data_IF_892558607475
#
_entry.id   IF_892558607475
#
_cell.length_a   1.000
_cell.length_b   1.000
_cell.length_c   1.000
_cell.angle_alpha   90.00
_cell.angle_beta   90.00
_cell.angle_gamma   90.00
#
_symmetry.space_group_name_H-M   'P 1'
#
loop_
_entity.id
_entity.type
_entity.pdbx_description
1 polymer ?
#
# COMPACT_ATOMS: atom_id res chain seq x y z
N UNK A 1 15.37 -20.10 -5.93
CA UNK A 1 15.36 -18.52 -6.55
C UNK A 1 14.24 -17.46 -5.68
N UNK A 2 14.33 -16.48 -6.11
CA UNK A 2 13.25 -15.79 -6.38
C UNK A 2 11.87 -15.70 -7.47
N UNK A 3 11.00 -15.97 -6.78
CA UNK A 3 9.76 -15.84 -8.31
C UNK A 3 8.90 -13.72 -8.20
N UNK A 4 8.93 -13.92 -9.59
CA UNK A 4 8.16 -12.70 -9.48
C UNK A 4 6.94 -13.02 -9.20
N UNK A 5 5.55 -12.71 -8.40
CA UNK A 5 3.90 -12.70 -8.66
C UNK A 5 3.45 -12.13 -9.36
N UNK A 6 3.92 -10.76 -9.18
CA UNK A 6 2.68 -9.81 -10.19
C UNK A 6 3.79 -8.96 -10.43
N UNK A 7 3.10 -8.04 -11.18
CA UNK A 7 3.94 -6.27 -11.48
C UNK A 7 2.65 -5.51 -12.07
N UNK A 8 2.24 -5.03 -11.32
CA UNK A 8 1.22 -3.47 -11.13
C UNK A 8 1.50 -2.04 -11.47
N UNK A 9 1.58 -1.93 -12.86
CA UNK A 9 1.70 -0.50 -13.15
C UNK A 9 0.32 0.45 -13.27
N UNK A 10 0.76 1.56 -12.73
CA UNK A 10 -0.10 2.78 -12.61
C UNK A 10 -0.12 4.04 -13.05
N UNK A 11 -0.52 4.40 -14.28
CA UNK A 11 -0.03 5.42 -14.94
C UNK A 11 0.08 6.36 -14.89
N UNK A 12 -1.37 7.02 -14.10
CA UNK A 12 -1.55 8.09 -13.31
C UNK A 12 -0.92 8.11 -12.25
N UNK A 13 -0.30 7.41 -11.12
CA UNK A 13 -0.10 6.97 -10.01
C UNK A 13 2.08 7.74 -10.63
N UNK A 14 2.39 7.05 -12.05
CA UNK A 14 3.59 6.76 -12.22
C UNK A 14 4.41 6.16 -11.31
N UNK A 15 3.83 4.81 -10.96
CA UNK A 15 4.29 4.16 -9.73
C UNK A 15 4.31 2.39 -10.43
N UNK A 16 5.01 1.84 -10.08
CA UNK A 16 5.10 -0.15 -10.73
C UNK A 16 5.28 -0.46 -8.65
N UNK A 17 4.22 -1.63 -9.01
CA UNK A 17 4.57 -2.37 -7.36
C UNK A 17 5.05 -3.40 -7.90
N UNK A 18 5.54 -4.24 -7.42
CA UNK A 18 6.71 -5.72 -8.11
C UNK A 18 6.33 -6.10 -6.80
N UNK A 19 6.20 -7.59 -6.81
CA UNK A 19 5.57 -9.12 -5.87
C UNK A 19 6.47 -9.68 -6.54
N UNK A 20 7.23 -10.03 -5.85
CA UNK A 20 7.95 -11.16 -5.47
C UNK A 20 8.26 -12.45 -4.22
N UNK A 21 8.34 -13.41 -4.41
CA UNK A 21 8.64 -14.45 -2.73
C UNK A 21 9.48 -15.05 -3.31
N UNK A 22 10.20 -15.85 -2.08
CA UNK A 22 11.21 -16.81 -2.24
C UNK A 22 11.81 -16.81 -0.60
N UNK A 23 13.00 -17.41 -0.57
CA UNK A 23 13.83 -17.83 0.70
C UNK A 23 14.01 -16.61 1.24
N UNK A 24 14.26 -16.25 2.52
CA UNK A 24 14.73 -15.25 2.72
C UNK A 24 16.13 -14.75 2.19
N UNK A 25 17.16 -15.10 1.87
CA UNK A 25 18.65 -14.58 1.40
C UNK A 25 18.25 -14.40 0.10
N UNK A 26 18.08 -15.22 -0.89
CA UNK A 26 17.65 -14.88 -2.23
C UNK A 26 16.67 -13.58 -2.53
N UNK A 27 15.63 -13.67 -1.29
CA UNK A 27 14.68 -12.39 -1.38
C UNK A 27 15.69 -10.91 -0.92
N UNK A 28 16.43 -11.09 -0.20
CA UNK A 28 17.27 -9.82 0.25
C UNK A 28 17.84 -9.74 -0.52
N UNK A 29 18.77 -10.69 -1.42
CA UNK A 29 19.57 -10.37 -2.69
C UNK A 29 18.69 -9.93 -3.64
N UNK A 30 17.16 -9.97 -3.95
CA UNK A 30 16.86 -9.36 -4.94
C UNK A 30 16.06 -8.23 -4.57
N UNK A 31 15.80 -7.66 -3.70
CA UNK A 31 15.27 -6.55 -3.05
C UNK A 31 16.60 -5.35 -3.53
N UNK A 32 17.55 -5.76 -2.73
CA UNK A 32 18.70 -4.81 -2.89
C UNK A 32 18.92 -4.56 -4.49
N UNK A 33 18.62 -5.69 -5.62
CA UNK A 33 19.18 -5.86 -6.89
C UNK A 33 17.92 -4.61 -7.74
N UNK A 34 16.77 -5.01 -7.20
CA UNK A 34 15.37 -4.21 -7.36
C UNK A 34 15.52 -2.44 -7.17
N UNK A 35 16.37 -2.33 -6.00
CA UNK A 35 16.40 -1.05 -5.25
C UNK A 35 17.67 0.08 -6.67
N UNK A 36 19.06 -1.11 -6.53
CA UNK A 36 19.89 -0.71 -7.85
C UNK A 36 19.33 -0.44 -8.67
N UNK A 37 18.22 -1.39 -9.63
CA UNK A 37 17.99 -1.28 -10.89
C UNK A 37 17.02 0.25 -10.98
N UNK A 38 16.23 0.55 -9.51
CA UNK A 38 15.24 1.59 -9.82
C UNK A 38 16.47 2.87 -9.65
N UNK A 39 17.11 3.64 -9.12
CA UNK A 39 18.34 3.99 -8.73
C UNK A 39 19.01 3.97 -9.98
N UNK A 40 19.45 3.39 -10.83
CA UNK A 40 19.79 3.62 -12.25
C UNK A 40 18.87 3.92 -13.31
N UNK A 41 17.52 3.64 -13.32
CA UNK A 41 16.96 4.21 -14.04
C UNK A 41 15.93 4.80 -13.87
N UNK A 42 15.63 5.28 -12.67
CA UNK A 42 14.76 6.44 -12.50
C UNK A 42 15.40 7.50 -12.09
N UNK A 43 14.72 9.18 -12.98
CA UNK A 43 15.44 10.27 -11.79
C UNK A 43 14.29 11.08 -11.37
N UNK A 44 14.69 10.91 -10.05
CA UNK A 44 13.78 12.01 -9.52
C UNK A 44 13.50 13.27 -9.63
N UNK A 45 14.31 13.78 -10.24
CA UNK A 45 14.53 15.13 -11.01
C UNK A 45 13.32 15.57 -11.78
N UNK A 46 12.94 14.33 -12.58
CA UNK A 46 11.90 14.32 -13.68
C UNK A 46 10.75 13.69 -13.45
N UNK A 47 10.46 13.12 -12.70
CA UNK A 47 9.71 12.17 -11.86
C UNK A 47 8.09 12.84 -11.24
N UNK A 48 6.93 13.44 -11.86
CA UNK A 48 6.05 13.12 -11.24
C UNK A 48 4.83 12.27 -11.41
N UNK A 49 3.86 12.06 -10.29
CA UNK A 49 2.72 11.37 -10.34
C UNK A 49 2.08 12.12 -9.44
N UNK A 50 0.59 11.33 -9.12
CA UNK A 50 -0.61 11.59 -8.08
C UNK A 50 -0.35 10.75 -6.77
N UNK A 51 0.60 9.82 -6.81
CA UNK A 51 0.62 9.04 -5.33
C UNK A 51 2.36 9.70 -4.84
N UNK A 52 1.42 9.82 -3.44
CA UNK A 52 2.68 9.87 -2.88
C UNK A 52 4.48 9.29 -2.55
N UNK A 53 5.53 9.92 -2.80
CA UNK A 53 6.71 9.36 -2.99
C UNK A 53 7.85 10.10 -2.55
N UNK A 54 8.91 9.27 -1.69
CA UNK A 54 10.12 9.83 -1.08
C UNK A 54 10.92 9.94 -2.35
N UNK A 55 11.38 8.63 -3.08
CA UNK A 55 12.45 8.29 -3.95
C UNK A 55 12.05 7.39 -5.05
N UNK A 56 13.15 6.85 -6.09
CA UNK A 56 13.25 6.03 -6.95
C UNK A 56 12.22 4.52 -6.64
N UNK A 57 12.70 3.92 -5.51
CA UNK A 57 12.42 3.06 -4.84
C UNK A 57 11.73 3.27 -3.81
N UNK A 58 10.64 4.53 -3.61
CA UNK A 58 9.92 4.63 -2.51
C UNK A 58 9.45 3.93 -1.05
N UNK A 59 9.43 2.84 -1.54
CA UNK A 59 8.80 2.03 -0.39
C UNK A 59 9.76 0.31 -0.85
N UNK A 60 10.20 -0.41 0.03
CA UNK A 60 10.55 -1.86 0.41
C UNK A 60 10.24 -2.61 1.75
N UNK A 61 8.73 -3.35 1.28
CA UNK A 61 8.44 -3.94 2.60
C UNK A 61 8.70 -5.67 2.62
N UNK A 62 8.99 -6.15 3.95
CA UNK A 62 9.46 -7.28 3.82
C UNK A 62 7.95 -8.09 4.78
N UNK A 63 7.31 -8.57 4.32
CA UNK A 63 6.02 -9.61 4.62
C UNK A 63 6.08 -11.08 4.99
N UNK A 64 6.29 -11.23 6.06
CA UNK A 64 6.73 -12.98 6.53
C UNK A 64 5.58 -13.46 5.59
N UNK A 65 5.28 -14.66 5.40
CA UNK A 65 4.96 -15.96 4.78
C UNK A 65 5.54 -17.38 5.02
N UNK A 66 4.34 -18.47 5.16
CA UNK A 66 4.88 -19.60 5.79
C UNK A 66 5.49 -19.36 7.03
N UNK A 67 6.59 -20.04 7.44
CA UNK A 67 7.12 -20.18 8.66
C UNK A 67 8.38 -19.17 9.07
N UNK A 68 8.64 -18.25 8.31
CA UNK A 68 8.67 -16.67 8.12
C UNK A 68 8.72 -16.11 9.33
N UNK A 69 9.14 -15.48 10.38
CA UNK A 69 8.64 -14.68 11.18
C UNK A 69 8.72 -13.19 10.92
N UNK A 70 8.03 -11.84 11.75
CA UNK A 70 8.07 -10.99 11.82
C UNK A 70 9.50 -10.34 11.70
N UNK A 71 10.33 -10.90 13.03
CA UNK A 71 11.57 -10.58 13.66
C UNK A 71 12.72 -11.12 12.10
N UNK A 72 12.16 -12.12 11.48
CA UNK A 72 13.25 -12.33 10.49
C UNK A 72 13.19 -11.36 9.35
N UNK A 73 12.09 -10.79 9.06
CA UNK A 73 11.65 -9.44 8.01
C UNK A 73 12.35 -8.09 8.35
N UNK A 74 12.66 -8.05 9.79
CA UNK A 74 13.00 -7.16 10.58
C UNK A 74 14.69 -7.25 10.17
N UNK A 75 15.53 -8.28 10.55
CA UNK A 75 16.46 -8.67 10.42
C UNK A 75 17.00 -8.64 8.72
N UNK A 76 16.13 -8.68 7.68
CA UNK A 76 16.28 -8.88 6.41
C UNK A 76 16.29 -6.88 6.55
N UNK A 77 15.24 -6.10 6.44
CA UNK A 77 15.03 -4.91 6.69
C UNK A 77 16.16 -4.16 6.85
N UNK A 78 16.90 -4.59 8.30
CA UNK A 78 18.10 -4.18 8.32
C UNK A 78 19.23 -3.80 8.09
N UNK A 79 19.75 -5.49 7.47
CA UNK A 79 20.27 -5.79 6.47
C UNK A 79 20.91 -4.85 5.04
N UNK A 80 19.40 -5.19 4.30
CA UNK A 80 19.04 -4.19 2.97
C UNK A 80 19.13 -2.84 2.92
N UNK A 81 18.67 -1.98 4.20
CA UNK A 81 18.79 -1.08 4.50
C UNK A 81 20.41 -0.73 4.66
N UNK A 82 21.13 -1.13 5.50
CA UNK A 82 22.18 -0.77 5.52
C UNK A 82 23.10 -0.81 4.45
N UNK A 83 23.03 -1.97 3.56
CA UNK A 83 23.45 -2.31 2.09
C UNK A 83 23.29 -1.10 1.24
N UNK A 84 21.90 -1.06 1.21
CA UNK A 84 21.68 0.54 0.71
C UNK A 84 22.39 1.78 0.82
N UNK A 85 21.90 2.07 2.08
CA UNK A 85 22.81 3.52 2.23
C UNK A 85 24.62 3.45 2.23
N UNK A 86 24.76 2.09 2.68
CA UNK A 86 26.63 2.33 2.34
C UNK A 86 26.91 2.31 0.67
N UNK A 87 26.44 1.37 -0.09
CA UNK A 87 26.70 1.02 -1.83
C UNK A 87 26.01 1.85 -2.47
N UNK A 88 25.05 2.36 -2.39
CA UNK A 88 24.40 3.03 -2.89
C UNK A 88 24.45 4.31 -3.05
N UNK A 89 24.44 4.97 -1.61
CA UNK A 89 24.54 6.06 -1.17
C UNK A 89 22.96 6.62 -0.68
N UNK A 90 21.77 5.97 -0.78
CA UNK A 90 20.44 6.55 -0.25
C UNK A 90 20.28 6.18 0.77
N UNK A 91 19.36 7.65 1.34
CA UNK A 91 18.98 7.86 2.42
C UNK A 91 17.80 6.70 3.00
N UNK A 92 18.51 6.09 3.93
CA UNK A 92 17.27 5.12 4.14
C UNK A 92 16.56 5.33 5.48
N UNK A 93 14.90 4.80 5.59
CA UNK A 93 14.44 4.75 6.76
C UNK A 93 13.73 3.47 6.81
N UNK A 94 14.10 2.93 8.16
CA UNK A 94 13.17 1.99 8.72
C UNK A 94 11.73 2.54 9.34
N UNK A 95 10.78 1.29 8.63
CA UNK A 95 9.76 1.74 9.00
C UNK A 95 8.77 0.26 9.19
N UNK A 96 7.70 0.77 9.82
CA UNK A 96 6.81 -0.30 10.36
C UNK A 96 7.34 -0.89 11.73
N UNK A 97 7.26 -2.33 11.61
CA UNK A 97 7.73 -3.05 12.95
C UNK A 97 9.05 -2.87 12.70
N UNK A 98 9.92 -2.76 11.79
CA UNK A 98 11.43 -2.38 11.73
C UNK A 98 11.71 -0.86 12.24
N UNK A 99 10.57 -0.10 12.38
CA UNK A 99 11.08 1.21 13.11
C UNK A 99 11.82 1.69 14.16
N UNK A 100 12.82 2.19 14.27
CA UNK A 100 13.42 2.30 15.46
C UNK A 100 13.10 3.41 15.72
N UNK A 101 12.13 4.49 15.70
CA UNK A 101 11.22 5.59 16.29
C UNK A 101 9.67 4.74 15.65
N UNK A 102 8.72 5.49 16.95
CA UNK A 102 7.44 5.13 16.84
C UNK A 102 6.86 6.39 15.78
N UNK A 103 7.50 7.31 15.67
CA UNK A 103 7.05 8.13 14.29
C UNK A 103 7.38 8.00 13.11
N UNK A 104 8.08 6.81 12.70
CA UNK A 104 8.63 6.51 11.57
C UNK A 104 7.67 4.68 11.03
N UNK A 105 6.67 4.23 12.63
CA UNK A 105 6.12 3.50 12.23
C UNK A 105 5.06 3.78 10.93
N UNK A 106 4.86 4.75 10.72
CA UNK A 106 3.27 5.08 9.69
C UNK A 106 4.30 5.54 8.36
N UNK A 107 4.33 5.13 7.63
CA UNK A 107 4.65 5.49 6.05
C UNK A 107 4.54 6.64 5.59
N UNK A 108 3.35 6.80 6.09
CA UNK A 108 2.71 8.37 5.61
C UNK A 108 3.46 9.35 6.35
N UNK A 109 3.76 9.27 7.80
CA UNK A 109 4.62 10.16 8.55
C UNK A 109 6.04 10.60 7.70
N UNK A 110 6.66 9.14 7.05
CA UNK A 110 8.12 9.06 6.18
C UNK A 110 7.84 10.12 5.08
N UNK A 111 6.92 9.70 4.31
CA UNK A 111 6.78 10.40 3.25
C UNK A 111 6.04 11.66 2.98
N UNK A 112 5.91 12.91 4.46
CA UNK A 112 5.19 13.98 4.80
C UNK A 112 5.94 15.16 3.97
N UNK A 113 5.53 15.67 2.77
CA UNK A 113 6.45 16.81 2.10
C UNK A 113 7.12 15.93 0.83
N UNK A 114 6.86 14.75 0.99
CA UNK A 114 7.10 13.88 -0.40
C UNK A 114 8.83 14.18 -0.76
N UNK A 115 9.27 13.66 -1.96
CA UNK A 115 10.79 14.00 -2.53
C UNK A 115 11.06 15.39 -2.78
N UNK A 116 9.82 16.59 -3.13
CA UNK A 116 10.19 18.03 -2.93
C UNK A 116 10.32 18.85 -1.49
N UNK A 117 9.77 18.01 -0.40
CA UNK A 117 10.13 18.56 0.71
C UNK A 117 11.28 17.69 1.06
N UNK A 118 12.08 16.58 1.02
CA UNK A 118 13.24 15.65 1.35
C UNK A 118 14.26 16.79 2.06
N UNK A 119 14.02 17.43 0.36
CA UNK A 119 16.00 18.13 0.95
C UNK A 119 15.83 19.35 2.08
N UNK A 120 14.76 19.66 2.02
CA UNK A 120 14.58 20.52 3.36
C UNK A 120 14.59 20.24 4.85
N UNK A 121 14.63 18.08 4.77
CA UNK A 121 14.19 17.75 6.40
C UNK A 121 15.62 16.40 6.19
N UNK A 122 16.30 16.03 5.37
CA UNK A 122 16.72 14.57 5.33
C UNK A 122 18.27 15.24 6.23
N UNK A 123 18.59 16.46 6.31
CA UNK A 123 19.43 16.74 7.25
C UNK A 123 19.39 17.39 8.48
N UNK A 124 17.97 17.25 8.87
CA UNK A 124 17.66 17.40 10.62
C UNK A 124 17.71 16.64 11.29
N UNK A 125 18.37 16.69 12.42
CA UNK A 125 18.46 15.53 13.73
C UNK A 125 17.54 14.68 13.89
N UNK A 126 16.39 15.24 14.17
CA UNK A 126 14.73 14.38 14.17
C UNK A 126 14.36 13.51 13.02
N UNK A 127 15.04 14.29 11.72
CA UNK A 127 14.80 12.69 10.63
C UNK A 127 15.90 12.47 9.70
N UNK A 128 16.92 12.12 10.48
CA UNK A 128 18.23 11.71 9.98
C UNK A 128 17.94 10.33 9.98
N UNK A 129 17.90 10.09 8.71
CA UNK A 129 18.20 8.42 8.25
C UNK A 129 18.81 7.36 8.93
N UNK A 130 18.14 6.25 9.14
CA UNK A 130 18.69 4.94 9.39
C UNK A 130 19.72 4.63 9.48
N UNK A 131 20.02 4.81 7.53
CA UNK A 131 21.37 4.14 6.75
C UNK A 131 21.64 5.16 6.10
N UNK A 132 22.94 5.33 5.40
CA UNK A 132 22.83 6.13 4.28
C UNK A 132 23.50 7.55 4.80
N UNK A 133 23.68 8.53 3.68
CA UNK A 133 23.92 9.72 3.90
C UNK A 133 22.54 10.78 4.35
N UNK A 134 23.25 11.63 5.34
CA UNK A 134 22.47 12.74 5.88
C UNK A 134 21.72 13.53 4.87
N UNK A 135 21.99 13.44 3.98
CA UNK A 135 22.14 14.57 3.03
C UNK A 135 21.26 14.06 1.58
N UNK A 136 20.83 15.12 0.99
CA UNK A 136 19.63 14.93 0.20
C UNK A 136 19.78 14.19 -1.44
N UNK A 137 19.96 13.22 -1.78
CA UNK A 137 20.33 12.41 -3.14
C UNK A 137 19.25 13.17 -4.50
N UNK A 138 19.58 13.86 -4.93
CA UNK A 138 18.23 14.47 -6.06
C UNK A 138 18.39 13.49 -7.08
N UNK A 139 19.07 13.14 -7.64
CA UNK A 139 18.83 11.53 -8.48
C UNK A 139 17.64 10.49 -7.99
N UNK A 140 17.92 10.05 -6.55
CA UNK A 140 16.89 8.85 -6.21
C UNK A 140 16.35 9.05 -5.01
N UNK A 141 16.28 10.45 -4.79
CA UNK A 141 15.67 10.46 -3.27
C UNK A 141 16.33 9.90 -2.27
N UNK A 142 14.59 9.26 -1.11
CA UNK A 142 15.38 8.09 0.00
C UNK A 142 14.58 6.95 -0.06
N UNK A 143 14.63 6.20 0.14
CA UNK A 143 14.08 4.73 0.50
C UNK A 143 13.42 4.83 1.96
N UNK A 144 12.11 3.73 1.96
CA UNK A 144 11.68 3.42 3.27
C UNK A 144 11.68 2.03 3.19
N UNK A 145 12.68 1.19 3.68
CA UNK A 145 12.32 -0.03 3.68
C UNK A 145 11.85 -0.61 5.67
N UNK A 146 11.43 -2.01 5.49
CA UNK A 146 11.01 -2.23 6.73
C UNK A 146 10.14 -3.61 6.06
N UNK A 147 9.46 -4.39 7.81
CA UNK A 147 8.84 -5.53 7.98
C UNK A 147 7.73 -5.06 8.41
N UNK A 148 6.30 -5.73 7.86
CA UNK A 148 4.86 -5.23 7.90
C UNK A 148 4.14 -6.62 7.45
N UNK A 149 3.14 -6.70 8.31
CA UNK A 149 2.07 -7.73 8.13
C UNK A 149 1.31 -7.59 6.57
N UNK A 150 0.93 -8.23 6.54
CA UNK A 150 0.21 -8.03 4.93
C UNK A 150 -0.95 -6.99 4.76
N UNK A 151 -0.55 -6.12 3.94
CA UNK A 151 -1.40 -4.90 3.78
C UNK A 151 -2.25 -5.27 2.14
N UNK A 152 -3.21 -4.76 2.48
CA UNK A 152 -4.29 -4.68 0.95
C UNK A 152 -4.42 -3.48 0.55
N UNK A 153 -4.23 -2.77 -0.59
CA UNK A 153 -4.07 -1.69 -1.20
C UNK A 153 -5.78 -1.97 -1.46
N UNK A 154 -6.50 -1.10 -1.90
CA UNK A 154 -7.50 -1.04 -2.24
C UNK A 154 -8.39 0.10 -2.51
N UNK A 155 -8.97 0.55 -3.99
CA UNK A 155 -9.50 1.89 -4.32
C UNK A 155 -11.15 1.53 -4.58
N UNK A 156 -11.91 2.32 -4.11
CA UNK A 156 -13.39 1.95 -4.38
C UNK A 156 -13.88 3.08 -5.23
N UNK A 157 -14.29 2.86 -6.21
CA UNK A 157 -15.12 3.69 -7.69
C UNK A 157 -15.62 4.40 -7.16
N UNK A 158 -16.25 5.82 -7.20
CA UNK A 158 -17.36 6.24 -7.25
C UNK A 158 -17.93 7.21 -8.76
N UNK A 159 -19.50 7.14 -8.92
CA UNK A 159 -19.84 7.83 -10.00
C UNK A 159 -19.46 9.50 -10.00
N UNK A 160 -18.84 9.63 -9.41
CA UNK A 160 -18.02 11.12 -9.33
C UNK A 160 -16.78 11.51 -9.74
N UNK A 161 -16.38 12.72 -9.91
CA UNK A 161 -15.15 13.90 -10.68
C UNK A 161 -15.02 14.08 -8.79
N UNK A 162 -15.68 14.54 -8.21
CA UNK A 162 -15.59 15.39 -6.99
C UNK A 162 -14.22 14.41 -5.90
N UNK A 163 -13.07 14.71 -5.64
CA UNK A 163 -12.18 14.00 -5.25
C UNK A 163 -12.74 14.90 -3.51
N UNK A 164 -13.10 15.84 -3.30
CA UNK A 164 -13.22 16.12 -1.75
C UNK A 164 -14.71 15.10 -0.87
N UNK A 165 -15.61 14.74 -1.92
CA UNK A 165 -16.33 13.65 -1.23
C UNK A 165 -15.54 12.44 -0.90
N UNK A 166 -14.78 12.22 -1.66
CA UNK A 166 -14.01 10.43 -1.80
C UNK A 166 -12.98 11.29 -0.47
N UNK A 167 -12.76 12.11 -0.30
CA UNK A 167 -11.81 12.40 1.04
C UNK A 167 -12.27 12.71 2.04
N UNK A 168 -13.41 13.27 2.15
CA UNK A 168 -14.44 12.95 2.93
C UNK A 168 -14.98 11.84 3.54
N UNK A 169 -15.46 10.91 2.72
CA UNK A 169 -15.46 9.39 3.25
C UNK A 169 -14.43 8.57 3.51
N UNK A 170 -13.28 8.56 2.92
CA UNK A 170 -11.91 8.10 3.62
C UNK A 170 -11.93 8.86 5.18
N UNK A 171 -11.61 10.12 5.58
CA UNK A 171 -12.09 10.18 6.48
C UNK A 171 -12.71 9.90 7.84
N UNK A 172 -13.62 9.79 7.16
CA UNK A 172 -15.06 9.42 8.83
C UNK A 172 -14.68 7.79 8.82
N UNK A 173 -14.20 6.77 7.43
CA UNK A 173 -13.61 5.36 7.89
C UNK A 173 -12.70 5.48 8.18
N UNK A 174 -11.70 5.87 7.93
CA UNK A 174 -10.13 5.83 8.42
C UNK A 174 -9.47 6.10 9.95
N UNK A 175 -8.80 5.00 10.53
CA UNK A 175 -8.52 5.06 11.84
C UNK A 175 -8.05 6.49 12.49
N UNK A 176 -7.39 7.77 11.27
CA UNK A 176 -7.17 8.73 11.86
C UNK A 176 -8.10 9.59 12.41
N UNK A 177 -9.32 9.25 11.45
CA UNK A 177 -10.61 10.04 11.61
C UNK A 177 -10.10 11.79 10.67
N UNK A 178 -10.88 12.58 11.38
CA UNK A 178 -10.92 14.34 11.04
C UNK A 178 -11.03 15.35 12.05
N UNK A 179 -10.33 15.95 11.94
CA UNK A 179 -10.36 16.98 13.02
C UNK A 179 -11.85 17.84 12.69
N UNK A 180 -12.46 17.97 13.63
CA UNK A 180 -13.70 18.61 13.99
C UNK A 180 -13.65 20.60 14.13
N UNK A 181 -14.75 20.66 13.79
CA UNK A 181 -14.83 22.09 14.09
C UNK A 181 -14.02 23.11 15.47
N UNK A 182 -13.95 22.63 16.49
CA UNK A 182 -13.50 22.76 17.78
C UNK A 182 -11.57 22.60 17.65
N UNK A 183 -11.14 21.72 16.81
CA UNK A 183 -10.33 21.28 16.52
C UNK A 183 -9.65 19.75 17.40
N UNK A 184 -10.70 19.41 18.15
CA UNK A 184 -10.53 18.26 18.35
C UNK A 184 -10.65 17.16 17.15
N UNK A 185 -9.99 15.92 17.43
CA UNK A 185 -9.66 15.07 16.89
C UNK A 185 -11.20 13.77 17.23
N UNK A 186 -11.78 13.57 15.50
CA UNK A 186 -13.08 12.54 15.54
C UNK A 186 -12.06 11.36 14.95
N UNK A 187 -12.47 10.58 15.70
CA UNK A 187 -11.83 9.04 15.16
C UNK A 187 -12.84 8.70 14.33
N UNK A 188 -12.00 8.15 13.41
CA UNK A 188 -13.21 7.35 12.08
C UNK A 188 -13.23 5.86 12.93
N UNK A 189 -14.74 6.04 11.85
CA UNK A 189 -15.08 3.88 11.82
C UNK A 189 -14.02 2.69 12.12
N UNK A 190 -13.09 2.99 11.51
CA UNK A 190 -12.35 1.73 11.41
C UNK A 190 -11.07 1.70 12.18
N UNK A 191 -10.59 0.67 12.99
CA UNK A 191 -9.24 0.34 13.39
C UNK A 191 -8.69 -0.01 12.40
N UNK A 192 -6.68 0.25 12.32
CA UNK A 192 -5.93 -0.30 11.09
C UNK A 192 -6.30 -0.14 9.75
N UNK A 193 -7.56 1.25 9.15
CA UNK A 193 -7.57 1.77 7.84
C UNK A 193 -6.74 2.86 7.96
N UNK A 194 -6.50 2.62 6.85
CA UNK A 194 -5.58 4.29 6.37
C UNK A 194 -6.53 4.26 4.77
N UNK A 195 -6.83 5.93 4.82
CA UNK A 195 -7.67 5.85 3.43
C UNK A 195 -7.89 7.57 3.20
N UNK A 196 -7.61 7.90 1.86
CA UNK A 196 -7.81 9.51 1.04
C UNK A 196 -8.61 9.46 0.22
N UNK A 197 -8.54 10.29 -0.68
CA UNK A 197 -9.63 10.10 -2.34
C UNK A 197 -8.72 11.17 -3.05
N UNK A 198 -8.51 10.47 -4.03
CA UNK A 198 -8.11 10.99 -5.55
C UNK A 198 -8.74 11.00 -6.86
N UNK A 199 -8.29 11.34 -7.79
CA UNK A 199 -9.24 11.16 -9.10
C UNK A 199 -7.95 10.64 -9.87
N UNK A 200 -8.89 9.55 -10.51
CA UNK A 200 -8.12 8.82 -11.65
C UNK A 200 -7.99 9.11 -13.01
N UNK A 201 -7.39 9.76 -14.20
CA UNK A 201 -7.41 10.17 -15.20
C UNK A 201 -7.77 9.30 -16.32
N UNK A 202 -7.35 7.62 -15.61
CA UNK A 202 -7.50 6.71 -17.01
C UNK A 202 -8.96 6.22 -16.93
N UNK A 203 -9.95 6.55 -15.43
CA UNK A 203 -11.25 6.15 -15.18
C UNK A 203 -12.32 7.21 -15.27
N UNK A 204 -12.01 8.15 -15.34
CA UNK A 204 -12.40 9.83 -15.43
C UNK A 204 -13.66 9.87 -14.13
N UNK A 205 -12.39 9.23 -12.65
CA UNK A 205 -13.43 9.29 -11.32
C UNK A 205 -12.80 9.42 -10.56
N UNK A 206 -13.26 10.20 -9.53
CA UNK A 206 -13.13 9.90 -8.02
C UNK A 206 -13.10 8.70 -7.10
N UNK A 207 -12.01 8.33 -6.85
CA UNK A 207 -11.86 7.08 -5.67
C UNK A 207 -11.52 7.22 -4.18
N UNK A 208 -11.77 6.27 -3.40
CA UNK A 208 -11.84 6.59 -1.92
C UNK A 208 -10.52 5.38 -2.07
N UNK A 209 -9.05 5.68 -1.81
CA UNK A 209 -8.09 4.99 -1.53
C UNK A 209 -8.03 4.57 -0.07
N UNK A 210 -8.04 3.34 -0.08
CA UNK A 210 -7.66 2.44 1.04
C UNK A 210 -6.11 1.59 1.42
N UNK A 211 -6.07 1.74 2.21
CA UNK A 211 -4.61 0.37 2.91
C UNK A 211 -5.46 -0.07 4.07
N UNK A 212 -5.92 -0.82 4.01
CA UNK A 212 -6.25 -2.17 5.37
C UNK A 212 -4.88 -2.91 5.86
N UNK A 213 -4.39 -2.46 7.09
CA UNK A 213 -3.68 -3.09 7.68
C UNK A 213 -3.44 -4.43 8.22
N UNK A 214 -4.89 -4.52 8.49
CA UNK A 214 -4.70 -5.72 9.02
C UNK A 214 -6.44 -6.46 8.71
N UNK A 215 -6.98 -7.15 7.99
CA UNK A 215 -7.58 -7.42 7.36
C UNK A 215 -9.02 -8.24 8.31
N UNK A 216 -8.33 -9.03 9.07
CA UNK A 216 -8.90 -9.56 10.05
C UNK A 216 -9.39 -8.80 11.14
N UNK A 217 -8.97 -7.76 11.73
CA UNK A 217 -9.82 -6.24 12.57
C UNK A 217 -10.21 -5.53 11.05
N UNK A 218 -10.26 -5.47 10.32
CA UNK A 218 -11.09 -4.72 9.45
C UNK A 218 -11.42 -5.24 8.26
N UNK A 219 -12.61 -5.84 8.08
CA UNK A 219 -12.87 -6.90 6.76
C UNK A 219 -13.25 -5.87 5.79
N UNK A 220 -13.14 -6.23 4.44
CA UNK A 220 -12.88 -5.95 3.46
C UNK A 220 -14.51 -5.65 3.06
N UNK A 221 -15.72 -6.45 3.25
CA UNK A 221 -16.62 -6.21 3.30
C UNK A 221 -17.63 -5.55 4.29
N UNK A 222 -17.21 -4.87 5.68
CA UNK A 222 -17.35 -4.52 6.51
C UNK A 222 -17.01 -2.86 5.72
N UNK A 223 -15.67 -2.84 5.23
CA UNK A 223 -15.24 -1.26 4.78
C UNK A 223 -15.99 -0.99 3.69
N UNK A 224 -16.36 -1.69 3.03
CA UNK A 224 -17.03 -1.58 1.23
C UNK A 224 -18.80 -1.10 1.90
N UNK A 225 -19.18 -2.00 2.82
CA UNK A 225 -20.82 -1.60 3.07
C UNK A 225 -20.77 -0.16 3.94
N UNK A 226 -19.80 -0.03 4.77
CA UNK A 226 -19.61 1.53 5.12
C UNK A 226 -19.49 2.25 4.11
N UNK A 227 -18.94 2.40 2.86
CA UNK A 227 -18.39 2.97 1.83
C UNK A 227 -19.44 3.49 1.10
N UNK A 228 -20.99 1.91 0.77
CA UNK A 228 -22.01 2.39 0.00
C UNK A 228 -22.93 3.48 1.07
N UNK A 229 -23.15 3.54 2.41
CA UNK A 229 -23.63 3.83 3.56
C UNK A 229 -23.45 5.87 3.44
N UNK A 230 -22.01 5.70 3.46
CA UNK A 230 -21.51 7.37 3.48
C UNK A 230 -21.70 7.70 2.28
N UNK A 231 -21.53 7.15 1.39
CA UNK A 231 -21.91 7.91 -0.24
C UNK A 231 -23.41 8.45 -0.76
N UNK A 232 -24.52 7.60 -0.07
CA UNK A 232 -25.34 8.30 0.19
C UNK A 232 -25.94 9.96 0.44
N UNK A 233 -25.10 10.17 1.73
CA UNK A 233 -24.96 11.23 2.24
C UNK A 233 -24.52 12.42 0.94
N UNK A 234 -23.91 12.25 0.12
CA UNK A 234 -23.90 12.79 -0.99
C UNK A 234 -24.65 12.84 -2.48
N UNK A 235 -25.40 11.95 -2.79
CA UNK A 235 -26.18 11.93 -3.56
C UNK A 235 -25.51 11.34 -4.40
N UNK A 236 -24.20 10.44 -4.08
CA UNK A 236 -23.25 9.54 -5.48
C UNK A 236 -23.52 7.95 -5.10
N UNK A 237 -23.03 7.09 -5.80
CA UNK A 237 -23.02 5.55 -5.78
C UNK A 237 -21.52 5.22 -5.49
N UNK A 238 -21.07 3.79 -4.97
CA UNK A 238 -19.68 3.08 -5.23
C UNK A 238 -20.44 2.05 -7.02
N UNK A 239 -19.71 2.41 -7.88
CA UNK A 239 -19.56 1.54 -8.88
C UNK A 239 -18.69 0.23 -9.09
N UNK A 240 -17.97 0.48 -7.79
CA UNK A 240 -16.88 -1.09 -8.39
C UNK A 240 -15.85 -0.98 -6.99
N UNK A 241 -14.81 -1.35 -7.25
CA UNK A 241 -13.74 -1.28 -6.59
C UNK A 241 -12.07 -1.73 -7.16
N UNK A 242 -10.57 -1.81 -6.89
CA UNK A 242 -9.75 -1.80 -7.50
C UNK A 242 -9.11 -2.68 -6.40
N UNK A 243 -8.30 -3.81 -6.19
CA UNK A 243 -7.28 -3.95 -5.64
C UNK A 243 -5.77 -3.62 -6.32
N UNK A 244 -4.86 -3.38 -5.60
CA UNK A 244 -3.60 -2.87 -6.60
C UNK A 244 -3.03 -3.88 -6.00
N UNK A 245 -1.90 -4.71 -7.04
CA UNK A 245 -1.48 -5.81 -6.13
C UNK A 245 -1.67 -7.17 -5.71
N UNK A 246 -1.08 -8.09 -4.88
CA UNK A 246 -1.91 -9.56 -4.37
C UNK A 246 -2.92 -8.86 -3.39
N UNK A 247 -3.75 -10.01 -2.94
CA UNK A 247 -4.40 -10.12 -2.31
C UNK A 247 -4.39 -10.87 -1.58
N UNK A 248 -4.57 -11.38 0.10
CA UNK A 248 -4.62 -13.33 0.86
C UNK A 248 -5.85 -13.65 0.34
N UNK A 249 -6.02 -14.85 0.16
CA UNK A 249 -7.15 -15.96 -0.51
C UNK A 249 -8.17 -15.35 0.85
N UNK A 250 -7.71 -15.79 2.00
CA UNK A 250 -8.55 -15.38 2.91
C UNK A 250 -9.55 -14.33 3.32
N UNK A 251 -9.03 -13.17 2.80
CA UNK A 251 -9.75 -11.99 2.40
C UNK A 251 -10.80 -11.74 1.96
N UNK A 252 -10.73 -12.46 0.26
CA UNK A 252 -11.63 -12.80 -0.62
C UNK A 252 -12.84 -13.66 -0.11
N UNK A 253 -12.08 -15.04 0.83
CA UNK A 253 -13.29 -16.44 1.01
C UNK A 253 -14.00 -15.13 1.94
N UNK A 254 -13.90 -14.35 3.33
CA UNK A 254 -14.74 -13.74 4.34
C UNK A 254 -15.37 -12.94 3.43
N UNK A 255 -15.16 -12.23 2.52
CA UNK A 255 -16.06 -11.42 1.80
C UNK A 255 -17.40 -12.32 0.85
N UNK A 256 -16.73 -13.43 0.21
CA UNK A 256 -17.35 -14.10 0.18
C UNK A 256 -18.64 -14.65 1.11
N UNK A 257 -18.01 -15.30 1.96
CA UNK A 257 -18.81 -15.49 3.49
C UNK A 257 -19.99 -14.39 4.02
N UNK A 258 -19.28 -13.72 3.75
CA UNK A 258 -20.14 -12.45 4.33
C UNK A 258 -22.02 -12.42 3.23
N UNK A 259 -21.58 -12.53 1.70
CA UNK A 259 -22.75 -12.16 1.07
C UNK A 259 -23.49 -13.13 0.69
N UNK A 260 -22.60 -14.43 0.62
CA UNK A 260 -23.39 -15.92 0.22
C UNK A 260 -23.72 -16.76 1.70
N UNK A 261 -22.98 -16.46 2.13
CA UNK A 261 -23.29 -17.42 3.22
C UNK A 261 -22.23 -18.17 3.68
N UNK A 262 -22.25 -19.51 4.45
CA UNK A 262 -21.33 -20.86 5.09
C UNK A 262 -21.87 -21.75 3.47
N UNK A 263 -20.90 -22.54 3.47
CA UNK A 263 -21.53 -23.93 2.65
C UNK A 263 -20.48 -24.05 1.67
N UNK A 264 -20.00 -22.83 0.61
CA UNK A 264 -19.50 -23.21 -0.77
C UNK A 264 -17.97 -22.66 -0.62
N UNK A 265 -17.45 -23.67 -1.72
CA UNK A 265 -15.87 -24.01 -1.78
C UNK A 265 -15.43 -22.76 -1.94
N UNK A 266 -14.14 -22.68 -1.26
CA UNK A 266 -13.25 -20.94 -1.77
C UNK A 266 -13.42 -21.08 -3.07
N UNK A 267 -13.27 -21.57 -4.54
CA UNK A 267 -12.94 -20.72 -5.12
C UNK A 267 -14.71 -19.66 -5.84
N UNK A 268 -15.94 -20.61 -5.50
CA UNK A 268 -17.23 -20.17 -6.05
C UNK A 268 -17.01 -19.03 -4.73
N UNK A 269 -16.64 -18.68 -3.74
CA UNK A 269 -16.84 -17.68 -2.50
C UNK A 269 -15.83 -16.46 -3.01
N UNK A 270 -14.82 -16.39 -3.58
CA UNK A 270 -14.05 -16.09 -4.03
C UNK A 270 -14.65 -15.08 -5.48
N UNK A 271 -15.19 -15.93 -5.87
CA UNK A 271 -15.75 -15.52 -7.58
C UNK A 271 -16.90 -14.39 -6.91
N UNK A 272 -17.62 -14.81 -5.50
CA UNK A 272 -19.04 -14.13 -5.24
C UNK A 272 -18.21 -13.06 -4.55
N UNK A 273 -17.04 -12.60 -3.94
CA UNK A 273 -16.64 -11.53 -3.78
C UNK A 273 -15.86 -10.81 -4.66
N UNK A 274 -15.26 -11.10 -5.86
CA UNK A 274 -15.16 -10.21 -7.14
C UNK A 274 -17.10 -9.30 -7.57
N UNK A 275 -17.65 -10.13 -7.82
CA UNK A 275 -19.03 -9.34 -8.22
C UNK A 275 -19.70 -8.39 -6.97
N UNK A 276 -19.58 -8.97 -5.58
CA UNK A 276 -20.22 -8.03 -4.76
C UNK A 276 -18.99 -6.78 -4.50
N UNK A 277 -18.19 -6.88 -4.13
CA UNK A 277 -16.98 -5.86 -4.55
C UNK A 277 -16.60 -4.85 -5.84
N UNK A 278 -17.78 -5.85 -7.16
CA UNK A 278 -16.98 -4.98 -8.52
C UNK A 278 -15.52 -5.30 -8.11
N UNK A 279 -14.55 -6.02 -8.29
CA UNK A 279 -13.58 -6.33 -9.12
C UNK A 279 -12.84 -6.05 -10.51
N UNK A 280 -14.26 -6.71 -11.17
CA UNK A 280 -13.71 -6.55 -12.48
C UNK A 280 -14.85 -5.79 -13.32
N UNK A 281 -15.00 -4.61 -12.36
CA UNK A 281 -15.52 -3.65 -13.03
C UNK A 281 -15.27 -2.52 -13.92
N UNK A 282 -13.79 -2.07 -13.92
CA UNK A 282 -12.65 -1.59 -14.74
C UNK A 282 -11.92 -2.48 -15.65
N UNK A 283 -11.05 -3.98 -15.15
CA UNK A 283 -10.56 -4.30 -15.23
C UNK A 283 -10.80 -5.87 -15.09
N UNK A 284 -10.43 -6.79 -15.87
CA UNK A 284 -10.92 -8.08 -15.65
C UNK A 284 -10.02 -8.80 -14.21
N UNK A 285 -10.88 -9.38 -13.44
CA UNK A 285 -9.98 -9.79 -11.92
C UNK A 285 -9.45 -11.57 -11.91
N UNK A 286 -8.45 -11.85 -12.50
CA UNK A 286 -8.48 -13.07 -12.81
C UNK A 286 -7.67 -13.73 -11.41
N UNK A 287 -8.15 -14.39 -10.54
CA UNK A 287 -8.27 -14.56 -9.41
C UNK A 287 -6.61 -15.92 -9.01
N UNK A 288 -5.99 -16.37 -10.40
CA UNK A 288 -5.01 -17.00 -10.23
C UNK A 288 -3.73 -16.52 -10.53
N UNK A 289 -4.07 -14.60 -10.57
CA UNK A 289 -3.33 -13.89 -10.94
C UNK A 289 -2.85 -12.82 -10.04
N UNK A 290 -4.28 -12.83 -9.28
CA UNK A 290 -4.14 -11.79 -7.79
C UNK A 290 -4.56 -12.31 -6.65
N UNK A 291 -4.59 -13.58 -6.34
CA UNK A 291 -4.78 -14.14 -5.36
C UNK A 291 -3.55 -14.80 -4.67
N UNK A 292 -2.88 -14.12 -3.64
CA UNK A 292 -1.74 -14.88 -3.63
C UNK A 292 -1.22 -16.15 -3.15
N UNK A 293 -2.43 -17.03 -2.53
CA UNK A 293 -1.92 -18.64 -2.15
C UNK A 293 -1.74 -18.82 -4.19
N UNK A 294 -2.78 -18.58 -4.82
CA UNK A 294 -3.04 -18.77 -6.02
C UNK A 294 -1.69 -18.56 -7.01
N UNK A 295 -1.15 -17.37 -7.14
CA UNK A 295 -0.42 -16.64 -7.83
C UNK A 295 0.84 -17.62 -7.08
N UNK A 296 1.15 -18.20 -6.20
CA UNK A 296 2.20 -18.81 -5.70
C UNK A 296 2.24 -20.42 -6.34
N UNK A 297 1.19 -21.31 -6.14
CA UNK A 297 0.65 -22.38 -6.90
C UNK A 297 1.06 -22.45 -7.66
N UNK A 298 0.22 -22.05 -8.49
CA UNK A 298 0.13 -22.07 -10.19
C UNK A 298 1.05 -21.79 -11.39
N UNK A 299 2.16 -21.66 -10.70
CA UNK A 299 3.25 -20.96 -11.48
C UNK A 299 4.69 -21.87 -11.33
#
# INVERSE_FOLDING_TARGET
>A
GVRVLHSDVGDSANRTVVTFVGEPTPVEEAAYRGIEIAADAIDMQKHSGTHPRIGCTDVCPFVPIGTTSIDDCIAIAERVGDRVGRELAIPVYLYAEAARHEGRRSLPAIRRGEYEGLAGKVGMPEFAPDYGPASFNARSGATAIGARRFLIAWNVNLNTKDVDIAREIARRLRTSGKQGDAGERIPGRFRGLQGDGWFIDEFDRAQVTFNILDHQTTPLASVFEACKVEVDSFGVEVTGSELVGLVPKEALVEVGRHYAGEGDDERTLIGQAIRELGLDQLNPFDPDKRVLEFAYEGQ
#
